data_IF_271216238601
#
_entry.id   IF_271216238601
#
_cell.length_a   1.000
_cell.length_b   1.000
_cell.length_c   1.000
_cell.angle_alpha   90.00
_cell.angle_beta   90.00
_cell.angle_gamma   90.00
#
_symmetry.space_group_name_H-M   'P 1'
#
loop_
_entity.id
_entity.type
_entity.pdbx_description
1 polymer ?
#
# COMPACT_ATOMS: atom_id res chain seq x y z
N UNK A 1 -15.87 -31.86 -22.06
CA UNK A 1 -15.26 -30.71 -21.33
C UNK A 1 -14.93 -30.55 -20.25
N UNK A 2 -14.34 -30.64 -19.33
CA UNK A 2 -14.08 -31.07 -17.54
C UNK A 2 -14.29 -29.43 -17.17
N UNK A 3 -14.89 -29.14 -16.20
CA UNK A 3 -14.98 -27.87 -15.53
C UNK A 3 -13.64 -28.18 -14.71
N UNK A 4 -12.65 -27.58 -15.03
CA UNK A 4 -11.74 -26.78 -14.26
C UNK A 4 -11.46 -25.76 -13.63
N UNK A 5 -12.52 -25.74 -12.30
CA UNK A 5 -12.63 -24.87 -11.71
C UNK A 5 -11.10 -24.59 -11.24
N UNK A 6 -10.74 -23.39 -11.36
CA UNK A 6 -9.27 -23.13 -11.05
C UNK A 6 -9.14 -23.71 -9.66
N UNK A 7 -8.10 -24.50 -9.19
CA UNK A 7 -8.02 -25.33 -8.20
C UNK A 7 -7.74 -24.32 -6.97
N UNK A 8 -7.73 -23.55 -6.89
CA UNK A 8 -7.82 -22.33 -6.23
C UNK A 8 -8.55 -21.24 -6.09
N UNK A 9 -10.03 -21.37 -7.11
CA UNK A 9 -11.28 -20.50 -7.34
C UNK A 9 -11.59 -19.84 -5.83
N UNK A 10 -12.07 -21.44 -5.17
CA UNK A 10 -12.50 -21.22 -3.81
C UNK A 10 -12.13 -20.30 -2.56
N UNK A 11 -10.95 -20.55 -2.26
CA UNK A 11 -10.05 -20.22 -2.35
C UNK A 11 -9.33 -18.61 -2.09
N UNK A 12 -9.46 -17.88 -3.28
CA UNK A 12 -9.50 -16.52 -4.22
C UNK A 12 -10.79 -16.04 -3.44
N UNK A 13 -12.06 -16.76 -3.43
CA UNK A 13 -13.26 -16.00 -3.31
C UNK A 13 -13.46 -16.19 -1.58
N UNK A 14 -12.74 -16.94 -0.89
CA UNK A 14 -12.84 -16.88 0.84
C UNK A 14 -11.93 -15.82 1.20
N UNK A 15 -10.47 -15.65 0.87
CA UNK A 15 -10.05 -14.39 0.76
C UNK A 15 -10.33 -12.82 0.20
N UNK A 16 -11.46 -13.24 -0.33
CA UNK A 16 -11.92 -11.89 -1.38
C UNK A 16 -12.80 -11.44 0.18
N UNK A 17 -13.59 -12.25 0.36
CA UNK A 17 -14.68 -12.12 1.05
C UNK A 17 -14.09 -11.44 2.58
N UNK A 18 -13.27 -12.13 2.55
CA UNK A 18 -12.21 -11.69 4.09
C UNK A 18 -11.78 -10.38 4.32
N UNK A 19 -11.34 -9.74 3.04
CA UNK A 19 -10.95 -8.74 2.59
C UNK A 19 -11.67 -7.79 2.82
N UNK A 20 -12.94 -7.94 2.57
CA UNK A 20 -14.10 -7.10 2.48
C UNK A 20 -14.47 -7.23 3.68
N UNK A 21 -14.83 -8.00 4.38
CA UNK A 21 -14.90 -7.64 5.80
C UNK A 21 -14.12 -7.14 7.03
N UNK A 22 -12.99 -7.29 6.61
CA UNK A 22 -11.82 -6.59 7.04
C UNK A 22 -12.16 -4.99 6.89
N UNK A 23 -12.45 -4.75 6.06
CA UNK A 23 -12.44 -3.34 5.13
C UNK A 23 -13.45 -2.67 5.93
N UNK A 24 -14.76 -3.28 5.54
CA UNK A 24 -16.28 -2.92 6.72
C UNK A 24 -15.55 -2.80 7.68
N UNK A 25 -15.45 -3.73 8.80
CA UNK A 25 -14.82 -3.52 10.39
C UNK A 25 -13.99 -2.25 10.36
N UNK A 26 -13.14 -1.59 9.63
CA UNK A 26 -12.04 -0.96 9.64
C UNK A 26 -13.13 0.65 9.51
N UNK A 27 -14.18 0.74 8.69
CA UNK A 27 -14.64 1.93 8.10
C UNK A 27 -15.89 1.95 9.44
N UNK A 28 -15.70 1.30 9.93
CA UNK A 28 -16.96 0.80 11.12
C UNK A 28 -15.90 1.67 12.06
N UNK A 29 -14.63 1.38 12.57
CA UNK A 29 -13.85 1.90 13.30
C UNK A 29 -13.68 3.54 13.41
N UNK A 30 -13.04 3.75 11.97
CA UNK A 30 -12.67 4.86 11.53
C UNK A 30 -13.61 6.28 12.50
N UNK A 31 -14.52 5.88 12.56
CA UNK A 31 -15.08 7.32 14.16
C UNK A 31 -14.36 7.27 15.23
N UNK A 32 -13.54 6.59 15.07
CA UNK A 32 -12.60 6.41 16.13
C UNK A 32 -11.44 7.06 16.02
N UNK A 33 -11.01 7.49 14.28
CA UNK A 33 -9.63 8.01 14.07
C UNK A 33 -9.06 9.32 14.55
N UNK A 34 -8.67 9.44 15.11
CA UNK A 34 -7.76 10.91 15.53
C UNK A 34 -6.65 11.19 14.57
N UNK A 35 -6.20 12.94 14.56
CA UNK A 35 -5.10 13.50 13.79
C UNK A 35 -4.51 14.44 14.56
N UNK A 36 -3.49 14.39 14.86
CA UNK A 36 -2.65 15.35 15.54
C UNK A 36 -1.94 16.78 14.76
N UNK A 37 -2.04 16.08 13.26
CA UNK A 37 -1.73 17.33 11.88
C UNK A 37 -0.28 17.60 12.14
N UNK A 38 0.89 16.91 12.20
CA UNK A 38 2.49 17.06 11.75
C UNK A 38 2.97 15.68 11.45
N UNK A 39 4.09 15.62 10.84
CA UNK A 39 4.52 14.98 9.66
C UNK A 39 6.19 15.00 10.47
N UNK A 40 6.50 13.93 10.85
CA UNK A 40 8.51 13.86 11.19
C UNK A 40 8.96 12.76 10.19
N UNK A 41 10.38 13.09 10.17
CA UNK A 41 11.22 12.28 9.07
C UNK A 41 11.83 11.28 10.00
N UNK A 42 12.67 10.38 9.43
CA UNK A 42 13.15 9.50 9.73
C UNK A 42 14.18 9.43 11.57
N UNK A 43 14.43 10.61 11.54
CA UNK A 43 14.85 11.32 12.75
C UNK A 43 14.35 11.84 14.08
N UNK A 44 12.89 11.42 13.93
CA UNK A 44 12.09 12.50 14.60
C UNK A 44 11.56 13.80 14.46
N UNK A 45 12.67 14.48 13.58
CA UNK A 45 12.56 16.03 13.11
C UNK A 45 11.37 16.49 12.73
N UNK A 46 10.43 17.06 13.24
CA UNK A 46 8.75 17.65 12.30
C UNK A 46 9.46 18.36 11.07
N UNK A 47 8.60 17.48 10.20
CA UNK A 47 9.06 18.18 8.47
C UNK A 47 8.05 18.62 7.84
N UNK A 48 6.94 18.69 8.44
CA UNK A 48 5.44 19.55 8.42
C UNK A 48 4.44 19.56 9.57
N UNK A 49 3.78 20.97 10.04
CA UNK A 49 2.81 21.03 10.49
C UNK A 49 1.42 21.63 9.91
N UNK A 50 0.23 21.11 10.06
CA UNK A 50 -0.22 21.30 8.78
C UNK A 50 -1.56 22.63 9.89
N UNK A 51 -2.27 23.34 9.21
CA UNK A 51 -2.38 24.48 9.50
C UNK A 51 -3.67 24.57 10.21
N UNK A 52 -4.30 25.00 11.62
CA UNK A 52 -5.47 24.78 12.27
C UNK A 52 -5.18 23.52 12.80
N UNK A 53 -4.42 22.80 12.79
CA UNK A 53 -4.10 21.33 13.37
C UNK A 53 -4.04 21.41 14.56
N UNK A 54 -4.05 20.51 15.83
CA UNK A 54 -3.32 20.35 16.86
C UNK A 54 -2.33 20.45 17.59
N UNK A 55 -1.18 20.04 16.49
CA UNK A 55 0.20 20.18 16.35
C UNK A 55 0.42 21.72 16.27
N UNK A 56 -0.16 22.35 15.47
CA UNK A 56 -0.32 23.87 15.30
C UNK A 56 -0.74 24.64 16.99
N UNK A 57 -2.05 24.48 17.05
CA UNK A 57 -2.49 24.64 18.40
C UNK A 57 -1.58 24.65 19.72
N UNK A 58 -0.86 23.33 19.50
CA UNK A 58 0.02 22.86 20.67
C UNK A 58 1.24 23.66 20.86
N UNK A 59 1.82 24.54 19.59
CA UNK A 59 3.09 25.13 19.40
C UNK A 59 4.25 23.93 18.96
N UNK A 60 3.91 23.52 18.78
CA UNK A 60 4.70 22.69 17.68
C UNK A 60 5.03 23.10 16.45
N UNK A 61 6.36 22.98 16.04
CA UNK A 61 6.88 23.94 15.12
C UNK A 61 8.30 22.92 13.65
N UNK A 62 7.82 22.70 12.77
CA UNK A 62 8.89 22.44 11.99
C UNK A 62 10.59 22.68 12.33
N UNK A 63 11.36 21.71 12.42
CA UNK A 63 12.66 21.51 12.48
C UNK A 63 12.60 21.08 14.01
N UNK A 64 11.26 21.13 14.77
CA UNK A 64 11.30 20.55 16.35
C UNK A 64 11.77 18.97 16.09
N UNK A 65 12.56 18.48 17.08
CA UNK A 65 12.94 17.20 17.05
C UNK A 65 12.02 16.72 18.22
N UNK A 66 11.37 15.73 18.07
CA UNK A 66 10.31 15.12 18.79
C UNK A 66 11.32 14.21 20.04
N UNK A 67 11.39 14.09 21.34
CA UNK A 67 11.62 13.29 22.64
C UNK A 67 11.14 12.32 22.67
N UNK A 68 10.37 12.66 23.65
CA UNK A 68 8.98 11.64 23.22
C UNK A 68 7.82 11.80 23.62
N UNK A 69 6.54 11.16 23.96
CA UNK A 69 5.39 11.28 23.36
C UNK A 69 4.59 10.89 24.22
N UNK A 70 3.39 11.28 25.64
CA UNK A 70 3.23 11.06 26.85
C UNK A 70 4.04 10.36 27.59
N UNK A 71 4.88 10.67 27.77
CA UNK A 71 6.25 10.31 28.97
C UNK A 71 6.45 8.60 28.52
N UNK A 72 6.50 8.14 27.06
CA UNK A 72 7.45 7.24 26.27
C UNK A 72 8.22 8.05 25.15
N UNK A 73 9.54 7.85 25.47
CA UNK A 73 10.55 8.25 24.48
C UNK A 73 9.92 7.62 22.76
N UNK A 74 10.92 8.19 22.03
CA UNK A 74 10.50 8.06 20.88
C UNK A 74 11.14 6.94 20.06
N UNK A 75 12.08 6.35 20.68
CA UNK A 75 12.71 5.03 20.35
C UNK A 75 12.48 4.03 21.23
N UNK A 76 11.30 3.98 22.35
CA UNK A 76 11.39 2.83 22.77
C UNK A 76 9.99 2.41 22.12
N UNK A 77 10.19 1.18 20.74
CA UNK A 77 9.22 0.78 19.91
C UNK A 77 8.35 -0.40 20.98
N UNK A 78 8.98 -0.57 22.04
CA UNK A 78 7.93 -1.44 22.74
C UNK A 78 6.80 -1.34 23.13
N UNK A 79 7.14 0.17 24.14
CA UNK A 79 6.61 0.75 25.03
C UNK A 79 5.29 1.43 23.84
N UNK A 80 5.97 2.16 22.87
CA UNK A 80 5.10 2.88 22.30
C UNK A 80 3.87 1.71 21.60
N UNK A 81 4.12 0.62 20.90
CA UNK A 81 3.42 -0.44 20.71
C UNK A 81 2.62 -1.32 22.00
N UNK A 82 3.17 -1.17 22.61
CA UNK A 82 2.07 -1.34 24.37
C UNK A 82 0.84 -0.54 24.64
N UNK A 83 1.16 1.25 23.60
CA UNK A 83 -0.02 2.17 24.13
C UNK A 83 -1.20 1.71 23.58
N UNK A 84 -2.23 2.30 23.71
CA UNK A 84 -3.60 2.53 23.55
C UNK A 84 -3.12 3.56 22.12
N UNK A 85 -4.38 3.43 21.16
CA UNK A 85 -4.41 4.61 20.25
C UNK A 85 -4.81 5.73 21.30
N UNK A 86 -4.66 6.80 20.61
CA UNK A 86 -5.20 8.19 21.84
C UNK A 86 -6.65 7.94 21.15
N UNK A 87 -7.59 8.88 22.26
CA UNK A 87 -9.20 8.92 22.17
C UNK A 87 -9.13 10.45 21.49
N UNK A 88 -10.33 10.49 21.30
CA UNK A 88 -11.08 12.37 20.47
C UNK A 88 -10.69 13.26 22.21
N UNK A 89 -10.02 14.27 21.81
CA UNK A 89 -9.92 15.44 23.05
C UNK A 89 -8.76 14.48 24.18
N UNK A 90 -8.20 13.08 24.03
CA UNK A 90 -7.40 12.95 24.55
C UNK A 90 -5.87 13.77 24.51
N UNK A 91 -5.69 14.64 25.49
CA UNK A 91 -4.05 14.88 26.24
C UNK A 91 -3.27 14.71 26.29
N UNK A 92 -2.23 14.60 25.52
CA UNK A 92 -0.65 13.65 25.58
C UNK A 92 0.46 15.14 25.42
N UNK A 93 1.17 15.09 26.79
CA UNK A 93 2.27 15.69 26.90
C UNK A 93 3.82 15.34 25.45
N UNK A 94 4.04 15.88 24.59
CA UNK A 94 5.01 16.22 23.82
C UNK A 94 6.38 16.92 24.84
N UNK A 95 7.42 16.28 24.37
CA UNK A 95 8.57 17.18 24.71
C UNK A 95 9.40 16.93 23.47
N UNK A 96 10.31 18.14 23.31
CA UNK A 96 11.03 18.11 21.79
C UNK A 96 12.21 18.63 22.03
N UNK A 97 12.75 18.94 21.65
CA UNK A 97 14.54 19.57 21.45
C UNK A 97 14.31 20.36 20.25
N UNK A 98 14.04 21.94 20.70
CA UNK A 98 14.18 23.16 20.08
C UNK A 98 15.44 23.93 20.10
N UNK A 99 16.31 23.92 18.95
CA UNK A 99 17.40 24.69 19.02
C UNK A 99 18.11 24.31 20.52
N UNK A 100 18.34 23.25 20.77
CA UNK A 100 18.98 22.40 21.74
C UNK A 100 18.69 22.84 23.72
N UNK A 101 17.35 23.47 23.20
CA UNK A 101 16.74 23.53 24.80
C UNK A 101 15.09 22.17 24.64
N UNK A 102 14.96 21.86 25.85
CA UNK A 102 13.95 20.95 26.08
C UNK A 102 12.58 21.51 26.39
N UNK A 103 11.65 21.83 24.99
CA UNK A 103 10.12 22.30 25.05
C UNK A 103 8.82 21.23 25.25
N UNK A 104 8.02 21.63 26.52
CA UNK A 104 7.46 20.35 26.50
C UNK A 104 5.53 21.21 26.23
N UNK A 105 5.16 20.43 25.21
CA UNK A 105 4.05 20.60 24.72
C UNK A 105 2.75 19.88 25.15
N UNK A 106 1.58 20.37 25.08
CA UNK A 106 0.09 19.71 25.32
C UNK A 106 -0.55 19.39 24.07
N UNK A 107 -0.67 18.48 23.39
CA UNK A 107 -1.20 18.29 22.01
C UNK A 107 -2.23 17.28 22.48
N UNK A 108 -3.40 17.79 22.18
CA UNK A 108 -4.64 17.73 22.10
C UNK A 108 -5.35 16.76 21.25
N UNK A 109 -5.61 15.74 20.72
CA UNK A 109 -6.22 14.87 19.92
C UNK A 109 -7.90 15.15 19.61
N UNK A 110 -7.55 15.42 17.83
CA UNK A 110 -8.24 15.68 17.36
C UNK A 110 -9.95 14.77 16.65
N UNK A 111 -10.64 14.54 16.15
CA UNK A 111 -11.14 14.03 15.68
C UNK A 111 -10.71 14.16 13.80
N UNK A 112 -10.91 13.19 13.12
CA UNK A 112 -10.25 13.15 11.49
C UNK A 112 -10.96 14.03 11.06
N UNK A 113 -10.03 14.81 10.03
CA UNK A 113 -11.03 15.90 9.07
C UNK A 113 -11.96 15.60 8.13
N UNK A 114 -12.91 16.21 7.64
CA UNK A 114 -14.06 15.25 6.55
C UNK A 114 -13.31 14.95 5.33
N UNK A 115 -12.04 15.73 5.14
CA UNK A 115 -11.22 15.34 3.77
C UNK A 115 -10.79 14.62 3.62
N UNK A 116 -10.04 13.85 4.76
CA UNK A 116 -9.36 12.72 5.40
C UNK A 116 -10.68 11.14 5.32
N UNK A 117 -11.92 11.67 6.03
CA UNK A 117 -12.30 10.94 6.32
C UNK A 117 -13.37 10.54 4.35
N UNK A 118 -13.36 11.78 3.62
CA UNK A 118 -13.70 11.52 2.14
C UNK A 118 -12.47 10.76 2.03
N UNK A 119 -10.98 10.57 1.75
CA UNK A 119 -10.37 9.84 0.97
C UNK A 119 -10.18 8.45 1.56
N UNK A 120 -10.63 8.72 3.15
CA UNK A 120 -10.69 6.97 3.48
C UNK A 120 -12.01 6.08 2.55
N UNK A 121 -12.86 6.55 2.65
CA UNK A 121 -13.79 6.36 2.13
C UNK A 121 -13.29 6.01 0.42
N UNK A 122 -13.11 7.06 -0.62
CA UNK A 122 -12.94 6.93 -1.27
C UNK A 122 -11.69 5.49 -1.66
N UNK A 123 -10.67 5.58 -0.85
CA UNK A 123 -9.78 4.49 -0.60
C UNK A 123 -10.33 3.08 -0.67
N UNK A 124 -11.21 2.91 0.69
CA UNK A 124 -12.26 1.96 0.54
C UNK A 124 -12.82 1.13 -0.78
N UNK A 125 -13.92 2.10 -1.24
CA UNK A 125 -14.13 2.19 -2.44
C UNK A 125 -13.24 1.46 -3.82
N UNK A 126 -12.02 2.10 -3.60
CA UNK A 126 -10.93 2.03 -4.68
C UNK A 126 -10.79 0.28 -4.29
N UNK A 127 -10.44 -0.18 -3.03
CA UNK A 127 -10.22 -1.69 -2.47
C UNK A 127 -11.25 -2.97 -3.04
N UNK A 128 -12.85 -2.19 -2.92
CA UNK A 128 -13.75 -3.17 -2.79
C UNK A 128 -13.69 -3.16 -4.36
N UNK A 129 -13.39 -1.61 -5.55
CA UNK A 129 -12.92 -1.94 -7.05
C UNK A 129 -12.50 -3.31 -7.51
N UNK A 130 -11.38 -2.85 -6.64
CA UNK A 130 -10.04 -4.34 -6.80
C UNK A 130 -10.39 -5.57 -6.71
N UNK A 131 -10.69 -6.09 -5.53
CA UNK A 131 -11.33 -6.72 -5.17
C UNK A 131 -12.66 -7.83 -5.99
N UNK A 132 -13.65 -6.85 -6.53
CA UNK A 132 -14.70 -7.19 -7.52
C UNK A 132 -14.16 -7.39 -8.90
N UNK A 133 -13.45 -6.41 -9.14
CA UNK A 133 -12.86 -6.71 -10.44
C UNK A 133 -12.21 -8.08 -10.89
N UNK A 134 -10.92 -8.53 -9.80
CA UNK A 134 -10.21 -9.63 -9.65
C UNK A 134 -10.96 -10.81 -9.65
N UNK A 135 -12.16 -10.85 -8.91
CA UNK A 135 -12.73 -11.91 -8.42
C UNK A 135 -13.91 -12.23 -9.82
N UNK A 136 -14.51 -10.89 -10.20
CA UNK A 136 -15.17 -11.10 -11.87
C UNK A 136 -14.45 -11.50 -12.64
N UNK A 137 -13.36 -11.15 -13.12
CA UNK A 137 -12.50 -11.54 -14.28
C UNK A 137 -12.33 -13.08 -14.23
N UNK A 138 -12.31 -14.12 -12.99
CA UNK A 138 -11.46 -14.87 -12.49
C UNK A 138 -12.49 -15.65 -13.08
N UNK A 139 -13.97 -15.71 -12.25
CA UNK A 139 -14.86 -15.96 -12.28
C UNK A 139 -15.79 -16.32 -13.88
N UNK A 140 -15.80 -15.31 -14.66
CA UNK A 140 -15.74 -14.92 -16.07
C UNK A 140 -15.05 -15.94 -16.76
N UNK A 141 -13.97 -15.74 -16.87
CA UNK A 141 -12.62 -16.19 -17.75
C UNK A 141 -11.99 -17.94 -17.33
N UNK A 142 -12.14 -18.00 -16.12
CA UNK A 142 -11.74 -19.11 -15.17
C UNK A 142 -10.09 -20.06 -16.11
N UNK A 143 -9.01 -18.87 -16.34
CA UNK A 143 -7.88 -19.26 -16.51
C UNK A 143 -6.79 -19.04 -16.14
N UNK A 144 -5.29 -19.41 -15.98
CA UNK A 144 -4.46 -19.11 -15.15
C UNK A 144 -3.63 -17.32 -15.14
N UNK A 145 -4.04 -17.02 -16.72
CA UNK A 145 -3.94 -15.12 -16.56
C UNK A 145 -5.37 -14.55 -15.98
N UNK A 146 -6.28 -15.29 -15.39
CA UNK A 146 -7.40 -14.58 -14.74
C UNK A 146 -6.94 -14.63 -13.84
N UNK A 147 -6.72 -16.01 -13.04
CA UNK A 147 -6.58 -16.01 -11.78
C UNK A 147 -5.70 -15.13 -11.27
N UNK A 148 -4.46 -15.34 -12.12
CA UNK A 148 -3.00 -14.28 -11.29
C UNK A 148 -3.58 -12.72 -11.41
N UNK A 149 -4.38 -12.45 -12.65
CA UNK A 149 -4.96 -10.85 -12.08
C UNK A 149 -5.65 -10.46 -10.83
N UNK A 150 -6.70 -12.00 -10.48
CA UNK A 150 -7.29 -11.87 -9.26
C UNK A 150 -6.47 -11.57 -7.84
N UNK A 151 -5.56 -13.08 -7.87
CA UNK A 151 -4.42 -12.91 -6.88
C UNK A 151 -4.05 -11.01 -6.87
N UNK A 152 -3.30 -10.91 -7.96
CA UNK A 152 -2.88 -9.26 -7.67
C UNK A 152 -4.26 -8.51 -7.18
N UNK A 153 -5.36 -8.63 -8.20
CA UNK A 153 -6.10 -7.09 -7.89
C UNK A 153 -6.68 -7.39 -6.71
N UNK A 154 -6.95 -8.39 -5.77
CA UNK A 154 -7.55 -8.80 -4.52
C UNK A 154 -6.56 -8.06 -3.05
N UNK A 155 -4.93 -9.01 -3.61
CA UNK A 155 -4.17 -8.78 -2.92
C UNK A 155 -3.59 -6.97 -2.71
N UNK A 156 -3.60 -6.60 -3.83
CA UNK A 156 -3.94 -4.78 -4.49
C UNK A 156 -4.47 -4.21 -3.65
N UNK A 157 -5.83 -4.47 -3.81
CA UNK A 157 -7.11 -4.31 -3.29
C UNK A 157 -7.24 -3.58 -1.40
N UNK A 158 -6.14 -4.87 -1.14
CA UNK A 158 -5.89 -4.59 0.58
C UNK A 158 -5.19 -3.46 1.03
N UNK A 159 -4.54 -3.11 0.35
CA UNK A 159 -3.86 -2.08 0.23
C UNK A 159 -4.49 -0.23 0.80
N UNK A 160 -6.37 -0.69 0.67
CA UNK A 160 -7.02 0.21 0.72
C UNK A 160 -8.44 -0.02 1.36
N UNK A 161 -8.09 -1.28 1.84
CA UNK A 161 -8.93 -1.87 3.12
C UNK A 161 -8.16 -1.84 4.76
N UNK A 162 -8.38 -0.57 5.30
CA UNK A 162 -7.89 -0.52 6.42
C UNK A 162 -8.50 -1.42 7.43
N UNK A 163 -8.10 -2.15 8.06
CA UNK A 163 -8.24 -2.61 9.32
C UNK A 163 -8.94 -2.03 10.46
N UNK A 164 -10.00 -2.54 11.35
CA UNK A 164 -10.21 -2.13 12.14
C UNK A 164 -8.77 -2.09 13.72
N UNK A 165 -9.10 -1.24 14.32
CA UNK A 165 -7.72 -1.47 15.67
C UNK A 165 -8.27 -2.44 16.42
N UNK A 166 -7.33 -3.38 16.52
CA UNK A 166 -7.30 -4.92 17.56
C UNK A 166 -7.00 -4.38 19.20
N UNK A 167 -6.93 -3.17 19.01
CA UNK A 167 -6.09 -3.03 20.53
C UNK A 167 -4.52 -3.27 20.43
N UNK A 168 -3.93 -3.53 21.61
CA UNK A 168 -1.88 -3.80 21.55
C UNK A 168 -1.94 -5.20 21.95
N UNK A 169 -0.62 -5.55 21.52
CA UNK A 169 0.03 -6.60 22.33
C UNK A 169 0.35 -8.16 20.87
N UNK A 170 0.34 -9.16 21.46
CA UNK A 170 0.46 -10.09 20.37
C UNK A 170 -0.11 -10.79 19.22
N UNK A 171 -1.37 -10.16 19.34
CA UNK A 171 -2.09 -10.59 18.02
C UNK A 171 -2.67 -9.10 17.33
N UNK A 172 -2.07 -8.29 17.73
CA UNK A 172 -1.71 -6.98 16.64
C UNK A 172 -0.74 -7.44 15.99
N UNK A 173 0.37 -8.08 16.58
CA UNK A 173 2.11 -8.00 15.85
C UNK A 173 1.59 -9.00 15.21
N UNK A 174 1.19 -10.19 15.12
CA UNK A 174 0.77 -11.38 13.94
C UNK A 174 0.01 -10.73 12.98
N UNK A 175 -0.94 -9.50 13.06
CA UNK A 175 -2.04 -9.19 12.11
C UNK A 175 -0.86 -7.89 11.35
N UNK A 176 -0.04 -7.32 12.02
CA UNK A 176 0.90 -6.56 11.02
C UNK A 176 1.56 -6.88 10.19
N UNK A 177 2.35 -8.27 10.86
CA UNK A 177 3.16 -9.13 9.54
C UNK A 177 2.13 -9.71 8.57
N UNK A 178 0.92 -10.49 9.02
CA UNK A 178 0.22 -10.58 8.11
C UNK A 178 -0.04 -9.83 6.84
N UNK A 179 -0.42 -8.91 7.54
CA UNK A 179 -1.27 -7.22 6.37
C UNK A 179 0.16 -7.08 5.78
N UNK A 180 1.46 -6.99 6.31
CA UNK A 180 2.41 -6.85 5.33
C UNK A 180 3.29 -7.74 4.39
N UNK A 181 2.97 -9.03 4.86
CA UNK A 181 3.33 -9.82 3.90
C UNK A 181 1.95 -10.14 2.71
N UNK A 182 0.75 -9.62 3.00
CA UNK A 182 0.10 -9.22 1.79
C UNK A 182 0.18 -7.60 1.30
N UNK A 183 0.82 -7.04 1.43
CA UNK A 183 1.14 -5.86 0.90
C UNK A 183 2.50 -6.41 -0.11
N UNK A 184 3.44 -6.89 0.29
CA UNK A 184 4.51 -7.19 -0.42
C UNK A 184 4.35 -7.86 -1.09
N UNK A 185 3.46 -9.01 -0.85
CA UNK A 185 3.23 -10.29 -2.26
C UNK A 185 2.48 -9.25 -3.09
N UNK A 186 1.60 -8.24 -3.50
CA UNK A 186 0.65 -7.73 -3.78
C UNK A 186 1.26 -7.23 -5.12
N UNK A 187 2.88 -6.43 -4.89
CA UNK A 187 3.57 -6.08 -5.93
C UNK A 187 4.09 -7.13 -6.44
N UNK A 188 4.78 -8.67 -6.00
CA UNK A 188 4.96 -9.46 -6.29
C UNK A 188 4.40 -10.06 -7.58
N UNK A 189 3.20 -10.39 -7.26
CA UNK A 189 1.56 -10.18 -7.60
C UNK A 189 1.66 -9.62 -9.01
N UNK A 190 1.37 -8.38 -8.76
CA UNK A 190 1.52 -7.34 -9.97
C UNK A 190 1.85 -7.63 -11.01
N UNK A 191 3.92 -7.65 -10.78
CA UNK A 191 4.82 -8.22 -11.82
C UNK A 191 4.31 -9.67 -12.66
N UNK A 192 4.03 -10.57 -11.65
CA UNK A 192 3.86 -12.01 -11.86
C UNK A 192 2.33 -11.90 -13.36
N UNK A 193 2.13 -10.89 -12.92
CA UNK A 193 0.05 -10.91 -13.64
C UNK A 193 0.96 -9.95 -15.05
N UNK A 194 1.56 -8.91 -14.95
CA UNK A 194 2.32 -8.49 -16.47
C UNK A 194 3.17 -9.41 -17.23
N UNK A 195 3.90 -10.26 -16.45
CA UNK A 195 4.89 -11.26 -16.77
C UNK A 195 4.04 -12.13 -17.81
N UNK A 196 2.96 -12.33 -17.63
CA UNK A 196 2.36 -13.70 -18.05
C UNK A 196 1.25 -12.76 -18.79
N UNK A 197 0.93 -11.97 -19.04
CA UNK A 197 -0.13 -10.92 -20.00
C UNK A 197 0.66 -11.26 -21.04
N UNK A 198 -0.19 -11.65 -22.38
CA UNK A 198 0.34 -11.86 -23.61
C UNK A 198 0.81 -11.13 -23.79
N UNK A 199 2.41 -10.63 -24.85
CA UNK A 199 3.04 -12.36 -25.13
C UNK A 199 3.75 -12.43 -23.72
N UNK A 200 3.33 -13.88 -23.57
CA UNK A 200 4.48 -14.05 -21.99
C UNK A 200 5.34 -13.70 -22.49
N UNK A 201 5.84 -13.39 -21.01
CA UNK A 201 7.94 -13.19 -20.85
C UNK A 201 8.41 -14.53 -20.97
N UNK A 202 9.31 -14.60 -21.62
CA UNK A 202 10.88 -15.51 -21.39
C UNK A 202 10.99 -16.02 -19.78
N UNK A 203 10.95 -15.15 -19.22
CA UNK A 203 11.35 -15.06 -17.49
C UNK A 203 10.90 -16.19 -17.28
N UNK A 204 9.48 -16.42 -17.40
CA UNK A 204 8.70 -17.40 -16.81
C UNK A 204 8.76 -18.89 -16.85
N UNK A 205 9.78 -19.18 -18.17
CA UNK A 205 10.29 -20.27 -18.48
C UNK A 205 11.42 -20.58 -17.93
N UNK A 206 12.22 -19.56 -17.79
CA UNK A 206 13.59 -19.87 -17.14
C UNK A 206 13.77 -20.30 -16.08
N UNK A 207 15.04 -20.82 -15.37
CA UNK A 207 15.49 -21.64 -14.45
C UNK A 207 15.38 -20.56 -12.79
N UNK A 208 15.35 -19.25 -13.14
CA UNK A 208 15.47 -17.70 -12.56
C UNK A 208 14.19 -17.49 -12.16
N UNK A 209 13.26 -18.00 -12.66
CA UNK A 209 11.46 -17.24 -12.02
C UNK A 209 11.28 -17.07 -11.14
N UNK A 210 11.36 -18.02 -9.77
CA UNK A 210 11.48 -18.10 -8.68
C UNK A 210 12.38 -16.83 -8.06
N UNK A 211 13.45 -15.80 -8.12
CA UNK A 211 14.25 -14.62 -8.06
C UNK A 211 13.05 -13.60 -7.66
N UNK A 212 12.11 -13.51 -8.29
CA UNK A 212 10.87 -12.50 -7.91
C UNK A 212 10.17 -12.65 -7.04
N UNK A 213 10.30 -13.33 -6.10
CA UNK A 213 9.61 -13.90 -4.92
C UNK A 213 11.16 -13.35 -3.78
N UNK A 214 12.50 -13.41 -4.38
CA UNK A 214 13.38 -12.90 -2.83
C UNK A 214 13.11 -11.93 -1.90
N UNK A 215 13.08 -10.59 -2.71
CA UNK A 215 13.23 -9.31 -2.41
C UNK A 215 12.14 -9.61 -1.09
N UNK A 216 10.68 -9.69 -1.64
CA UNK A 216 9.75 -9.91 -0.67
C UNK A 216 10.27 -10.54 0.31
N UNK A 217 10.43 -11.75 0.53
CA UNK A 217 10.97 -13.00 1.54
C UNK A 217 12.01 -12.19 1.98
N UNK A 218 12.79 -11.42 1.99
CA UNK A 218 13.87 -10.67 2.59
C UNK A 218 13.63 -9.67 3.45
N UNK A 219 12.76 -8.70 3.16
CA UNK A 219 11.79 -7.78 3.26
C UNK A 219 10.96 -8.27 4.46
N UNK A 220 10.57 -9.21 4.15
CA UNK A 220 9.32 -9.92 5.35
C UNK A 220 10.23 -10.42 6.34
N UNK A 221 10.73 -11.17 6.19
CA UNK A 221 11.83 -11.45 7.31
C UNK A 221 12.57 -11.17 8.23
N UNK A 222 13.13 -9.74 7.32
CA UNK A 222 13.71 -8.53 8.39
C UNK A 222 12.52 -8.19 9.31
N UNK A 223 11.33 -7.57 8.62
CA UNK A 223 10.03 -6.83 9.45
C UNK A 223 9.37 -8.27 10.39
N UNK A 224 9.42 -9.48 10.69
CA UNK A 224 9.16 -10.00 11.26
C UNK A 224 10.12 -10.24 12.59
N UNK A 225 11.32 -10.12 12.05
CA UNK A 225 12.30 -9.81 13.11
C UNK A 225 11.84 -8.86 13.75
N UNK A 226 12.03 -7.36 13.31
CA UNK A 226 11.83 -6.19 14.02
C UNK A 226 10.43 -6.50 15.16
N UNK A 227 9.29 -6.83 14.07
CA UNK A 227 8.03 -6.73 14.76
C UNK A 227 8.00 -7.59 16.24
N UNK A 228 8.84 -8.93 16.15
CA UNK A 228 8.60 -9.63 17.06
C UNK A 228 9.69 -9.88 17.85
N UNK A 229 10.80 -8.59 17.89
CA UNK A 229 12.01 -8.30 19.26
C UNK A 229 11.34 -7.35 19.63
N UNK A 230 10.49 -6.35 18.63
CA UNK A 230 10.58 -4.73 19.33
C UNK A 230 11.49 -3.86 19.84
N UNK A 231 12.74 -4.32 18.86
CA UNK A 231 14.21 -3.82 18.92
C UNK A 231 13.86 -1.76 19.04
N UNK A 232 14.21 -1.34 19.74
CA UNK A 232 15.08 0.46 20.10
C UNK A 232 14.71 0.77 18.55
N UNK A 233 14.08 1.84 18.05
CA UNK A 233 13.89 2.63 16.69
C UNK A 233 14.94 3.57 16.75
N UNK A 234 15.72 3.28 15.70
CA UNK A 234 17.06 4.76 15.70
C UNK A 234 16.86 5.27 14.06
N UNK A 235 16.85 6.54 14.38
CA UNK A 235 17.42 7.49 12.52
C UNK A 235 17.89 6.34 11.30
N UNK A 236 18.79 5.62 11.65
CA UNK A 236 19.69 4.76 10.88
C UNK A 236 18.73 3.84 10.27
N UNK A 237 17.81 3.04 11.25
CA UNK A 237 17.10 1.78 10.81
C UNK A 237 16.00 2.00 10.31
N UNK A 238 15.02 3.86 10.73
CA UNK A 238 14.18 4.23 9.78
C UNK A 238 14.64 4.64 8.51
N UNK A 239 16.07 5.39 8.35
CA UNK A 239 16.43 5.59 7.06
C UNK A 239 16.35 4.05 6.12
N UNK A 240 16.93 3.37 6.78
CA UNK A 240 17.53 2.00 6.22
C UNK A 240 16.27 1.13 5.80
N UNK A 241 14.99 0.86 6.28
CA UNK A 241 13.93 0.79 6.11
C UNK A 241 12.74 1.64 4.90
N UNK A 242 12.96 2.92 5.35
CA UNK A 242 11.88 3.51 4.19
C UNK A 242 12.94 3.50 2.85
N UNK A 243 14.10 3.19 3.11
CA UNK A 243 15.05 2.87 1.62
C UNK A 243 14.83 1.69 1.12
N UNK A 244 14.62 0.84 1.85
CA UNK A 244 14.81 -1.01 1.60
C UNK A 244 13.25 -0.55 0.89
N UNK A 245 12.15 -0.49 2.05
CA UNK A 245 10.77 -0.38 0.91
C UNK A 245 10.65 0.29 -0.18
N UNK A 246 11.08 1.52 -0.59
CA UNK A 246 11.66 2.44 -1.35
C UNK A 246 11.82 1.46 -2.81
N UNK A 247 12.98 1.03 -2.64
CA UNK A 247 13.91 0.31 -3.47
C UNK A 247 13.12 -0.52 -4.46
N UNK A 248 12.12 -1.66 -2.99
CA UNK A 248 11.51 -2.76 -3.61
C UNK A 248 10.22 -2.26 -4.70
N UNK A 249 9.37 -1.58 -3.80
CA UNK A 249 8.21 -0.87 -4.33
C UNK A 249 8.55 -0.05 -5.98
N UNK A 250 9.14 0.45 -5.70
CA UNK A 250 9.80 1.24 -6.78
C UNK A 250 10.15 0.44 -7.99
N UNK A 251 10.85 -0.16 -7.66
CA UNK A 251 11.75 -1.65 -8.48
C UNK A 251 10.82 -2.30 -9.33
N UNK A 252 9.82 -2.71 -8.33
CA UNK A 252 8.75 -3.83 -8.98
C UNK A 252 7.36 -2.89 -9.60
N UNK A 253 7.12 -1.87 -9.49
CA UNK A 253 6.24 -0.60 -10.10
C UNK A 253 7.60 -0.64 -11.61
N UNK A 254 8.74 -0.28 -11.45
CA UNK A 254 9.47 0.00 -12.77
C UNK A 254 9.22 -1.41 -13.71
N UNK A 255 9.26 -2.79 -12.90
CA UNK A 255 9.15 -3.85 -14.06
C UNK A 255 8.10 -3.95 -14.74
N UNK A 256 6.83 -3.87 -14.02
CA UNK A 256 5.51 -3.64 -14.34
C UNK A 256 5.44 -2.99 -15.78
N UNK A 257 5.93 -1.35 -15.52
CA UNK A 257 6.01 -0.39 -16.29
C UNK A 257 6.78 -0.64 -17.64
N UNK A 258 7.78 -0.99 -17.21
CA UNK A 258 8.93 -1.56 -18.50
C UNK A 258 8.46 -3.00 -18.89
N UNK A 259 8.04 -3.21 -18.72
CA UNK A 259 7.50 -4.57 -19.06
C UNK A 259 6.41 -4.30 -20.08
N UNK A 260 5.33 -3.87 -19.97
CA UNK A 260 4.42 -3.43 -20.90
C UNK A 260 4.37 -2.04 -21.57
N UNK A 261 5.16 -1.37 -21.44
CA UNK A 261 5.95 -0.82 -22.38
C UNK A 261 7.01 -1.62 -23.77
N UNK A 262 7.13 -2.50 -23.19
CA UNK A 262 7.88 -3.31 -23.92
C UNK A 262 7.32 -4.06 -24.98
N UNK A 263 6.10 -4.70 -24.49
CA UNK A 263 5.10 -5.09 -24.94
C UNK A 263 4.23 -4.46 -26.11
N UNK A 264 3.80 -3.29 -25.51
CA UNK A 264 3.16 -2.72 -26.24
C UNK A 264 4.12 -2.00 -28.08
N UNK A 265 5.49 -1.70 -27.21
CA UNK A 265 6.51 -1.35 -28.44
C UNK A 265 6.68 -2.30 -29.34
N UNK A 266 6.79 -3.71 -28.93
CA UNK A 266 7.11 -4.75 -30.09
C UNK A 266 5.59 -5.29 -30.80
N UNK A 267 4.80 -4.87 -30.39
CA UNK A 267 3.53 -5.39 -31.12
C UNK A 267 2.54 -4.59 -32.38
N UNK A 268 2.09 -5.20 -33.31
CA UNK A 268 2.13 -4.68 -34.40
C UNK A 268 0.46 -3.85 -34.28
N UNK A 269 -0.13 -3.60 -35.02
CA UNK A 269 -1.76 -2.65 -34.64
C UNK A 269 -2.78 -3.95 -34.33
N UNK A 270 -2.66 -4.83 -35.17
CA UNK A 270 -3.65 -6.02 -35.07
C UNK A 270 -3.16 -7.01 -33.65
N UNK A 271 -1.85 -7.08 -32.99
CA UNK A 271 -1.83 -7.55 -31.85
C UNK A 271 -2.08 -6.21 -30.57
N UNK A 272 -1.87 -5.15 -30.53
CA UNK A 272 -2.53 -4.03 -30.06
C UNK A 272 -3.56 -3.95 -29.39
N UNK A 273 -4.33 -4.03 -30.80
CA UNK A 273 -6.16 -4.40 -30.57
C UNK A 273 -6.35 -5.92 -30.39
N UNK A 274 -5.85 -7.02 -30.45
CA UNK A 274 -6.34 -8.17 -30.09
C UNK A 274 -6.57 -8.63 -29.02
N UNK A 275 -4.83 -7.93 -28.44
CA UNK A 275 -4.44 -8.49 -27.12
C UNK A 275 -4.80 -7.54 -25.66
N UNK A 276 -5.68 -6.59 -26.31
CA UNK A 276 -5.79 -5.44 -25.89
C UNK A 276 -4.72 -4.55 -24.82
N UNK A 277 -3.35 -4.18 -25.35
CA UNK A 277 -1.76 -3.86 -25.13
C UNK A 277 -2.51 -2.39 -24.60
N UNK A 278 -3.25 -1.94 -25.45
CA UNK A 278 -3.46 -0.17 -25.65
C UNK A 278 -4.16 -0.08 -23.89
N UNK A 279 -5.29 -1.38 -23.64
CA UNK A 279 -5.60 -0.80 -21.86
C UNK A 279 -5.35 -0.86 -21.22
N UNK A 280 -4.60 -1.58 -21.01
CA UNK A 280 -3.54 -2.30 -20.35
C UNK A 280 -2.39 -0.90 -20.21
N UNK A 281 -1.66 -0.55 -21.35
CA UNK A 281 -0.85 0.43 -21.30
C UNK A 281 -1.67 2.10 -20.65
N UNK A 282 -2.78 2.27 -21.08
CA UNK A 282 -3.79 3.18 -20.44
C UNK A 282 -3.97 2.90 -19.12
N UNK A 283 -3.76 1.72 -18.44
CA UNK A 283 -3.89 1.38 -16.77
C UNK A 283 -3.15 2.01 -15.99
N UNK A 284 -1.88 1.23 -17.11
CA UNK A 284 -0.20 1.44 -16.33
C UNK A 284 -0.43 2.99 -16.21
N UNK A 285 -0.45 3.99 -17.08
CA UNK A 285 0.22 5.24 -17.45
C UNK A 285 -0.76 6.28 -16.31
N UNK A 286 -2.21 5.73 -16.13
CA UNK A 286 -3.16 6.29 -15.08
C UNK A 286 -2.52 5.93 -13.66
N UNK A 287 -2.54 4.62 -13.34
CA UNK A 287 -3.20 4.22 -12.17
C UNK A 287 -1.15 3.41 -11.31
N UNK A 288 -0.10 3.82 -12.37
CA UNK A 288 0.83 2.98 -11.85
C UNK A 288 1.81 4.35 -11.75
N UNK A 289 1.99 4.61 -13.09
CA UNK A 289 3.23 5.81 -13.47
C UNK A 289 3.29 7.51 -13.00
N UNK A 290 1.86 7.92 -12.13
CA UNK A 290 1.82 9.12 -11.48
C UNK A 290 1.97 8.56 -9.93
N UNK A 291 1.66 7.25 -8.87
CA UNK A 291 2.44 6.99 -7.60
C UNK A 291 3.54 6.69 -7.94
N UNK A 292 4.32 6.01 -9.48
CA UNK A 292 5.74 5.88 -9.09
C UNK A 292 6.62 6.71 -8.92
N UNK A 293 6.06 8.55 -9.14
CA UNK A 293 6.49 9.67 -9.35
C UNK A 293 6.82 9.94 -8.04
N UNK A 294 5.26 10.15 -7.34
CA UNK A 294 5.29 10.23 -5.92
C UNK A 294 5.94 9.75 -5.32
N UNK A 295 5.80 8.57 -5.14
CA UNK A 295 6.32 7.38 -4.12
C UNK A 295 7.55 7.52 -4.10
N UNK A 296 8.60 8.04 -5.47
CA UNK A 296 9.98 8.14 -5.60
C UNK A 296 10.35 9.16 -5.17
N UNK A 297 9.37 9.95 -4.84
CA UNK A 297 10.28 11.44 -4.77
C UNK A 297 10.13 11.36 -3.16
N UNK A 298 9.03 10.96 -2.33
CA UNK A 298 8.49 10.85 -1.19
C UNK A 298 9.89 9.71 -0.67
N UNK A 299 10.18 8.84 -1.06
CA UNK A 299 11.16 7.93 -0.59
C UNK A 299 12.63 8.82 -0.79
N UNK A 300 12.77 9.13 -1.52
CA UNK A 300 14.44 9.84 -1.39
C UNK A 300 14.27 11.47 -0.86
N UNK A 301 13.15 12.08 -0.49
CA UNK A 301 12.93 13.17 -0.33
C UNK A 301 11.84 13.80 0.76
N UNK A 302 12.05 12.55 2.03
CA UNK A 302 10.88 12.92 2.76
C UNK A 302 10.71 14.10 3.16
N UNK A 303 9.16 14.60 3.89
CA UNK A 303 8.71 16.12 3.76
C UNK A 303 8.92 17.11 2.58
N UNK A 304 8.99 16.59 1.32
CA UNK A 304 8.78 17.44 -0.04
C UNK A 304 7.40 17.85 -0.20
N UNK A 305 6.41 18.31 -0.39
CA UNK A 305 5.27 18.74 -0.46
C UNK A 305 4.93 18.47 -2.32
N UNK A 306 4.18 18.06 -2.27
CA UNK A 306 3.65 17.60 -3.74
C UNK A 306 2.57 17.53 -3.85
N UNK A 307 2.24 18.82 -5.20
CA UNK A 307 0.84 19.08 -5.64
C UNK A 307 -0.50 17.91 -5.70
N UNK A 308 -1.10 18.28 -4.97
CA UNK A 308 -2.33 16.56 -5.20
C UNK A 308 -1.48 15.48 -4.19
N UNK A 309 -1.05 15.41 -3.61
CA UNK A 309 -0.35 14.07 -2.80
C UNK A 309 -1.41 13.16 -2.53
N UNK A 310 -2.64 14.49 -2.10
CA UNK A 310 -3.84 13.78 -1.05
C UNK A 310 -4.64 12.71 -1.72
N UNK A 311 -4.56 12.95 -3.32
CA UNK A 311 -5.17 12.66 -4.61
C UNK A 311 -5.14 11.69 -5.50
N UNK A 312 -3.50 11.65 -5.71
CA UNK A 312 -2.48 10.64 -6.46
C UNK A 312 -3.23 9.56 -6.42
N UNK A 313 -3.68 8.93 -5.33
CA UNK A 313 -3.51 7.31 -4.87
C UNK A 313 -5.49 7.44 -5.83
N UNK A 314 -6.23 8.02 -6.23
CA UNK A 314 -6.94 7.62 -6.66
C UNK A 314 -7.09 7.24 -8.14
N UNK A 315 -6.12 7.81 -9.01
CA UNK A 315 -5.25 6.90 -9.75
C UNK A 315 -5.23 5.50 -9.94
N UNK A 316 -5.17 4.72 -8.94
CA UNK A 316 -5.28 3.53 -9.00
C UNK A 316 -6.55 3.08 -9.28
N UNK A 317 -7.62 3.61 -8.86
CA UNK A 317 -8.80 3.10 -9.84
C UNK A 317 -8.63 2.71 -11.02
N UNK A 318 -7.89 3.28 -12.24
CA UNK A 318 -7.83 2.50 -13.73
C UNK A 318 -7.65 1.46 -13.38
N UNK A 319 -5.87 1.11 -12.57
CA UNK A 319 -5.78 -0.44 -12.89
C UNK A 319 -6.89 -1.85 -13.15
N UNK A 320 -7.66 -1.84 -12.11
CA UNK A 320 -8.85 -2.68 -11.89
C UNK A 320 -9.66 -2.83 -13.15
N UNK A 321 -10.28 -1.16 -13.24
CA UNK A 321 -10.99 -1.48 -14.75
C UNK A 321 -10.61 -1.20 -15.76
N UNK A 322 -9.02 -0.58 -16.72
CA UNK A 322 -8.84 -1.04 -17.37
C UNK A 322 -7.67 -2.60 -18.13
N UNK A 323 -7.57 -3.24 -16.84
CA UNK A 323 -7.05 -4.42 -16.60
C UNK A 323 -7.95 -5.21 -17.08
N UNK A 324 -8.91 -5.13 -16.44
CA UNK A 324 -10.14 -5.90 -16.96
C UNK A 324 -10.90 -5.77 -18.20
N UNK A 325 -10.79 -4.88 -18.56
CA UNK A 325 -11.26 -4.58 -20.02
C UNK A 325 -10.20 -5.29 -20.95
N UNK A 326 -9.11 -5.19 -21.12
CA UNK A 326 -7.90 -5.40 -21.41
C UNK A 326 -8.21 -7.05 -21.41
N UNK A 327 -8.42 -8.03 -20.65
CA UNK A 327 -8.79 -9.16 -20.32
C UNK A 327 -9.84 -10.08 -21.08
N UNK A 328 -10.93 -8.89 -21.03
CA UNK A 328 -12.15 -9.01 -21.60
C UNK A 328 -12.06 -8.88 -23.68
N UNK A 329 -11.27 -8.29 -23.20
CA UNK A 329 -11.00 -8.03 -24.66
C UNK A 329 -10.22 -9.30 -25.38
N UNK A 330 -9.23 -9.53 -25.11
CA UNK A 330 -8.24 -10.89 -25.41
C UNK A 330 -9.33 -11.97 -25.37
N UNK A 331 -9.90 -12.48 -24.82
CA UNK A 331 -10.57 -13.33 -24.17
C UNK A 331 -11.80 -13.53 -25.84
N UNK A 332 -12.26 -12.35 -25.95
CA UNK A 332 -13.46 -12.11 -27.06
C UNK A 332 -12.67 -12.72 -28.42
N UNK A 333 -11.80 -12.27 -28.28
CA UNK A 333 -10.83 -12.91 -30.12
C UNK A 333 -9.94 -14.13 -29.89
N UNK A 334 -9.90 -14.98 -28.88
CA UNK A 334 -9.50 -16.22 -28.46
C UNK A 334 -10.97 -16.93 -29.26
N UNK A 335 -11.93 -16.70 -29.09
CA UNK A 335 -13.28 -17.46 -28.56
C UNK A 335 -13.92 -17.57 -30.28
N UNK A 336 -13.03 -16.53 -31.65
CA UNK A 336 -13.51 -16.42 -32.50
C UNK A 336 -12.92 -16.99 -33.75
#
# INVERSE_FOLDING_TARGET
MSEQISKYGMAINAVAVLFIIWGVLGMMDAKNYTQSGYFTGDNWSVLDVEEGSPAEAAGLQVGDLIKSTGGIEVTDTKALNARERPAIGETREIVVDRNGEEVTLQLTYAALPDDDKTNNMIGFIIGILFVVAGAYANFKHKSDLSTAFAIFSICFGFLFLSGPYLGTGFFSTIINILSTAVVLFSFTALVIYMLKYPPESAFLNGKNRKLIYVPMLVILAIIVVLEITQMDNSATLNTVMRLLFGAFIISYFLIAVITQIRKYNKADATEKSSKGLTLMLIGIIIGIVPILVYFTIGTISPGTDLPGNDYVFFTFAAIPIFFTMALNKLNSNTAS
#
